data_IF_202272987034
#
_entry.id   IF_202272987034
#
_cell.length_a   1.000
_cell.length_b   1.000
_cell.length_c   1.000
_cell.angle_alpha   90.00
_cell.angle_beta   90.00
_cell.angle_gamma   90.00
#
_symmetry.space_group_name_H-M   'P 1'
#
loop_
_entity.id
_entity.type
_entity.pdbx_description
1 polymer ?
#
# COMPACT_ATOMS: atom_id res chain seq x y z
N UNK A 1 -5.61 22.03 12.62
CA UNK A 1 -6.42 21.93 12.14
C UNK A 1 -7.23 21.57 11.16
N UNK A 2 -6.08 21.46 9.65
CA UNK A 2 -6.37 20.86 8.56
C UNK A 2 -6.37 19.45 8.32
N UNK A 3 -5.59 18.74 9.67
CA UNK A 3 -5.24 17.14 9.28
C UNK A 3 -7.30 16.14 9.84
N UNK A 4 -7.48 16.94 11.09
CA UNK A 4 -8.78 16.52 11.50
C UNK A 4 -10.14 16.98 10.69
N UNK A 5 -9.93 17.83 9.66
CA UNK A 5 -10.82 18.02 8.51
C UNK A 5 -10.73 17.11 7.29
N UNK A 6 -9.38 16.90 6.67
CA UNK A 6 -9.20 15.80 5.74
C UNK A 6 -9.69 14.46 6.35
N UNK A 7 -8.98 14.23 7.88
CA UNK A 7 -9.62 12.57 8.05
C UNK A 7 -10.91 12.13 8.42
N UNK A 8 -11.82 13.32 8.73
CA UNK A 8 -13.36 13.62 9.03
C UNK A 8 -13.71 13.35 7.87
N UNK A 9 -13.26 14.14 6.44
CA UNK A 9 -14.09 14.12 5.10
C UNK A 9 -13.82 12.76 4.67
N UNK A 10 -12.60 12.15 5.05
CA UNK A 10 -12.53 10.58 4.65
C UNK A 10 -12.87 9.27 5.28
N UNK A 11 -13.80 9.82 6.38
CA UNK A 11 -14.19 8.74 7.06
C UNK A 11 -15.59 8.77 6.78
N UNK A 12 -16.28 9.93 6.58
CA UNK A 12 -17.52 10.42 5.82
C UNK A 12 -18.06 9.78 4.39
N UNK A 13 -16.79 9.65 3.99
CA UNK A 13 -16.48 9.10 2.27
C UNK A 13 -16.25 7.88 2.33
N UNK A 14 -15.93 6.87 3.09
CA UNK A 14 -16.19 5.57 2.94
C UNK A 14 -17.39 5.14 4.12
N UNK A 15 -18.00 6.15 4.74
CA UNK A 15 -19.56 5.70 5.22
C UNK A 15 -20.56 6.23 4.15
N UNK A 16 -20.10 6.73 3.70
CA UNK A 16 -21.17 7.20 2.36
C UNK A 16 -21.27 5.77 1.30
N UNK A 17 -20.08 5.31 1.06
CA UNK A 17 -20.02 3.99 0.60
C UNK A 17 -20.57 2.87 0.86
N UNK A 18 -20.61 2.91 2.30
CA UNK A 18 -21.12 2.05 2.97
C UNK A 18 -22.59 1.65 2.62
N UNK A 19 -23.63 3.05 2.61
CA UNK A 19 -24.81 3.30 2.35
C UNK A 19 -24.92 3.49 1.15
N UNK A 20 -24.35 3.89 0.12
CA UNK A 20 -24.65 3.62 -1.70
C UNK A 20 -23.67 3.12 -2.53
N UNK A 21 -23.32 2.29 -2.64
CA UNK A 21 -22.47 1.27 -3.03
C UNK A 21 -22.64 1.76 -4.90
N UNK A 22 -23.75 2.03 -5.10
CA UNK A 22 -23.61 2.23 -6.58
C UNK A 22 -23.47 3.72 -6.93
N UNK A 23 -23.10 4.58 -5.59
CA UNK A 23 -22.37 5.72 -6.28
C UNK A 23 -20.98 6.12 -5.77
N UNK A 24 -19.76 4.51 -5.83
CA UNK A 24 -18.88 4.07 -5.48
C UNK A 24 -17.71 5.43 -6.27
N UNK A 25 -18.25 5.23 -7.90
CA UNK A 25 -17.13 5.85 -8.52
C UNK A 25 -17.23 7.03 -8.35
N UNK A 26 -18.44 8.00 -8.21
CA UNK A 26 -18.59 9.47 -8.11
C UNK A 26 -17.93 9.69 -6.59
N UNK A 27 -18.16 9.17 -5.62
CA UNK A 27 -17.39 9.52 -4.12
C UNK A 27 -16.11 9.31 -3.90
N UNK A 28 -15.57 8.34 -5.15
CA UNK A 28 -14.12 8.34 -5.14
C UNK A 28 -13.40 9.72 -5.85
N UNK A 29 -13.75 9.82 -7.25
CA UNK A 29 -13.64 11.58 -7.87
C UNK A 29 -13.91 12.30 -7.01
N UNK A 30 -14.98 12.27 -5.89
CA UNK A 30 -15.16 13.63 -5.11
C UNK A 30 -14.28 13.49 -3.69
N UNK A 31 -13.43 12.55 -3.15
CA UNK A 31 -12.65 12.11 -2.52
C UNK A 31 -11.12 12.56 -3.11
N UNK A 32 -10.72 12.36 -4.32
CA UNK A 32 -9.83 12.57 -4.92
C UNK A 32 -9.56 13.48 -5.30
N UNK A 33 -10.54 14.47 -5.16
CA UNK A 33 -10.85 16.19 -6.08
C UNK A 33 -10.48 16.88 -4.91
N UNK A 34 -11.18 16.42 -3.57
CA UNK A 34 -11.35 17.16 -2.47
C UNK A 34 -9.47 16.48 -1.67
N UNK A 35 -8.81 15.63 -1.99
CA UNK A 35 -7.60 15.54 -1.53
C UNK A 35 -6.76 16.17 -2.53
N UNK A 36 -7.00 16.36 -3.42
CA UNK A 36 -6.12 17.07 -4.68
C UNK A 36 -6.02 18.39 -4.33
N UNK A 37 -7.16 19.22 -3.85
CA UNK A 37 -7.10 20.52 -3.54
C UNK A 37 -6.75 20.81 -1.89
N UNK A 38 -6.81 19.89 -1.25
CA UNK A 38 -6.12 19.72 -0.10
C UNK A 38 -4.62 19.67 0.06
N UNK A 39 -3.91 19.23 -0.61
CA UNK A 39 -2.32 18.89 -1.19
C UNK A 39 -2.15 19.94 -2.10
N UNK A 40 -3.00 21.19 -2.45
CA UNK A 40 -2.64 22.29 -3.90
C UNK A 40 -2.84 23.38 -2.57
N UNK A 41 -3.67 23.31 -2.08
CA UNK A 41 -3.78 24.19 -1.17
C UNK A 41 -2.75 24.26 -0.08
N UNK A 42 -2.21 23.40 0.62
CA UNK A 42 -1.13 23.07 1.51
C UNK A 42 0.54 23.74 0.29
N UNK A 43 0.54 24.88 -0.20
CA UNK A 43 1.23 25.74 -1.02
C UNK A 43 2.82 25.59 -0.53
N UNK A 44 3.60 25.34 -1.09
CA UNK A 44 4.87 25.25 -0.86
C UNK A 44 5.99 24.22 -0.43
N UNK A 45 5.02 22.68 -0.41
CA UNK A 45 5.77 21.55 -0.27
C UNK A 45 5.51 20.63 -1.20
N UNK A 46 4.74 20.52 -1.96
CA UNK A 46 3.63 19.77 -2.78
C UNK A 46 4.48 19.82 -3.75
N UNK A 47 5.51 20.57 -4.62
CA UNK A 47 6.22 20.37 -5.69
C UNK A 47 7.55 20.59 -5.42
N UNK A 48 7.93 20.73 -4.00
CA UNK A 48 8.77 20.20 -3.97
C UNK A 48 9.44 19.08 -3.76
N UNK A 49 9.90 18.06 -4.61
CA UNK A 49 10.22 16.52 -4.52
C UNK A 49 11.33 16.54 -3.28
N UNK A 50 10.21 17.01 -2.28
CA UNK A 50 10.66 16.62 -0.74
C UNK A 50 10.32 14.74 -0.78
N UNK A 51 10.85 14.05 -0.26
CA UNK A 51 10.78 12.45 -0.44
C UNK A 51 9.46 11.92 0.13
N UNK A 52 8.54 12.86 1.07
CA UNK A 52 7.57 12.10 1.50
C UNK A 52 6.09 12.98 1.67
N UNK A 53 6.04 13.83 0.96
CA UNK A 53 5.37 14.69 0.30
C UNK A 53 3.62 15.16 0.13
N UNK A 54 3.13 14.49 -1.19
CA UNK A 54 1.83 14.65 -1.56
C UNK A 54 1.91 13.26 -1.95
N UNK A 55 2.32 12.46 -2.58
CA UNK A 55 1.67 11.22 -3.57
C UNK A 55 1.25 10.17 -2.30
N UNK A 56 1.91 9.87 -1.20
CA UNK A 56 0.89 8.93 -0.16
C UNK A 56 -0.45 8.98 0.48
N UNK A 57 -0.73 10.13 0.63
CA UNK A 57 -1.86 10.08 0.74
C UNK A 57 -3.19 9.88 -0.95
N UNK A 58 -2.46 10.23 -1.61
CA UNK A 58 -3.71 9.58 -2.90
C UNK A 58 -3.54 8.48 -3.18
N UNK A 59 -2.00 8.04 -3.43
CA UNK A 59 -1.80 6.25 -3.39
C UNK A 59 -2.57 5.69 -2.11
N UNK A 60 -2.61 6.19 -0.64
CA UNK A 60 -3.23 5.48 0.25
C UNK A 60 -5.00 4.94 0.14
N UNK A 61 -5.39 6.23 -0.85
CA UNK A 61 -6.63 6.37 -0.81
C UNK A 61 -7.15 5.38 -1.59
N UNK A 62 -7.04 5.34 -2.94
CA UNK A 62 -6.63 4.09 -3.81
C UNK A 62 -6.60 2.87 -3.25
N UNK A 63 -5.51 2.85 -2.35
CA UNK A 63 -5.65 1.27 -2.26
C UNK A 63 -7.14 0.79 -1.26
N UNK A 64 -7.35 1.86 -0.30
CA UNK A 64 -8.14 1.58 0.89
C UNK A 64 -9.75 1.71 0.12
N UNK A 65 -9.68 2.44 -0.88
CA UNK A 65 -10.97 1.98 -1.88
C UNK A 65 -11.37 0.57 -2.38
N UNK A 66 -9.87 0.27 -2.96
CA UNK A 66 -10.50 -1.31 -3.58
C UNK A 66 -10.44 -2.19 -2.40
N UNK A 67 -9.66 -2.04 -1.87
CA UNK A 67 -9.98 -3.43 -0.45
C UNK A 67 -11.39 -2.89 0.35
N UNK A 68 -11.70 -1.55 0.57
CA UNK A 68 -12.78 -1.72 0.91
C UNK A 68 -13.86 -2.01 0.81
N UNK A 69 -14.17 -2.39 -0.70
CA UNK A 69 -15.54 -3.28 -1.61
C UNK A 69 -15.11 -4.79 -1.55
N UNK A 70 -14.45 -5.13 -0.89
CA UNK A 70 -14.27 -6.24 -1.11
C UNK A 70 -14.38 -6.95 0.18
N UNK A 71 -14.44 -6.02 1.45
CA UNK A 71 -14.73 -6.29 2.64
C UNK A 71 -16.26 -6.80 2.93
N UNK A 72 -16.52 -7.77 3.58
CA UNK A 72 -17.67 -8.58 3.80
C UNK A 72 -18.32 -8.15 5.08
N UNK A 73 -19.63 -8.09 5.31
CA UNK A 73 -19.75 -7.89 7.02
C UNK A 73 -19.77 -6.42 7.48
N UNK A 74 -20.90 -5.61 7.52
CA UNK A 74 -21.21 -4.24 8.50
C UNK A 74 -20.02 -4.22 9.31
N UNK A 75 -19.89 -5.08 10.77
CA UNK A 75 -19.07 -4.71 11.67
C UNK A 75 -17.65 -5.02 11.27
N UNK A 76 -17.07 -5.60 9.69
CA UNK A 76 -15.80 -5.34 9.98
C UNK A 76 -15.57 -4.00 9.50
N UNK A 77 -16.57 -3.81 8.34
CA UNK A 77 -16.56 -2.41 7.64
C UNK A 77 -16.39 -1.15 8.51
N UNK A 78 -17.15 -0.82 9.48
CA UNK A 78 -17.03 -0.20 9.73
C UNK A 78 -15.58 0.50 11.07
N UNK A 79 -15.01 -1.10 11.24
CA UNK A 79 -14.08 -1.30 11.88
C UNK A 79 -12.72 -1.28 11.29
N UNK A 80 -13.01 -1.07 10.01
CA UNK A 80 -11.69 -1.05 8.98
C UNK A 80 -11.88 0.62 9.04
N UNK A 81 -13.34 1.56 8.39
CA UNK A 81 -12.99 2.70 8.33
C UNK A 81 -12.47 4.03 9.50
N UNK A 82 -12.59 3.23 10.95
CA UNK A 82 -12.23 3.73 11.70
C UNK A 82 -10.70 3.50 12.17
N UNK A 83 -10.14 2.53 11.50
CA UNK A 83 -8.78 2.12 10.99
C UNK A 83 -8.14 3.26 9.93
N UNK A 84 -8.51 2.68 9.32
CA UNK A 84 -8.19 3.51 7.89
C UNK A 84 -8.35 5.18 8.11
N UNK A 85 -9.15 5.52 9.12
CA UNK A 85 -9.32 7.23 9.16
C UNK A 85 -8.33 7.58 10.16
N UNK A 86 -7.84 6.69 11.14
CA UNK A 86 -6.99 7.13 11.98
C UNK A 86 -5.34 7.20 11.32
N UNK A 87 -5.24 5.89 10.43
CA UNK A 87 -4.23 6.05 9.48
C UNK A 87 -3.68 7.26 8.74
N UNK A 88 -5.00 7.63 7.62
CA UNK A 88 -4.96 8.75 7.04
C UNK A 88 -4.79 10.20 7.76
N UNK A 89 -5.45 10.25 9.21
CA UNK A 89 -4.99 11.28 9.99
C UNK A 89 -3.59 11.41 10.24
N UNK A 90 -3.12 9.93 10.82
CA UNK A 90 -1.56 9.78 10.72
C UNK A 90 -0.65 10.11 9.68
N UNK A 91 -1.04 10.13 8.66
CA UNK A 91 -0.33 10.75 7.52
C UNK A 91 -0.01 12.25 7.49
N UNK A 92 -1.46 13.17 7.45
CA UNK A 92 -1.32 14.69 7.79
C UNK A 92 -0.78 14.92 8.94
N UNK A 93 -0.82 14.13 10.09
CA UNK A 93 -0.17 15.15 11.34
C UNK A 93 1.08 14.28 11.82
N UNK A 94 2.08 13.21 10.83
CA UNK A 94 3.61 13.12 10.96
C UNK A 94 4.51 14.25 10.98
N UNK A 95 4.66 14.95 11.85
CA UNK A 95 5.43 16.29 12.56
C UNK A 95 6.67 15.55 13.20
N UNK A 96 5.94 14.07 14.03
CA UNK A 96 7.57 13.82 15.55
C UNK A 96 8.20 12.73 14.92
N UNK A 97 8.01 12.19 13.83
CA UNK A 97 8.37 10.84 13.42
C UNK A 97 8.44 10.53 11.94
N UNK A 98 8.62 11.46 11.07
CA UNK A 98 8.48 11.35 9.99
C UNK A 98 8.58 10.15 8.95
N UNK A 99 9.95 9.82 9.54
CA UNK A 99 10.51 8.28 8.84
C UNK A 99 9.96 7.22 8.79
N UNK A 100 9.59 6.65 9.82
CA UNK A 100 9.08 5.96 11.02
C UNK A 100 7.99 5.61 10.49
N UNK A 101 7.03 6.62 10.76
CA UNK A 101 5.54 6.61 9.99
C UNK A 101 4.96 6.59 8.75
N UNK A 102 6.36 7.38 7.85
CA UNK A 102 5.84 7.16 6.71
C UNK A 102 6.39 5.58 5.84
N UNK A 103 7.14 4.59 6.38
CA UNK A 103 7.28 3.10 6.20
C UNK A 103 5.98 2.58 6.57
N UNK A 104 5.54 2.84 8.37
CA UNK A 104 4.75 1.64 8.04
C UNK A 104 3.09 2.56 7.52
N UNK A 105 3.02 3.26 6.48
CA UNK A 105 1.84 3.66 6.01
C UNK A 105 1.84 3.37 4.59
N UNK A 106 3.27 2.97 4.15
CA UNK A 106 3.48 2.77 2.47
C UNK A 106 3.58 1.35 2.89
N UNK A 107 4.16 0.38 3.76
CA UNK A 107 3.61 -1.22 4.01
C UNK A 107 2.00 -1.35 3.93
N UNK A 108 1.87 -0.33 4.78
CA UNK A 108 -0.19 -0.86 5.11
C UNK A 108 -0.35 -0.53 2.94
N UNK A 109 -0.05 0.31 3.05
CA UNK A 109 -0.56 0.93 1.85
C UNK A 109 -0.57 -0.04 0.59
N UNK A 110 0.54 -0.90 0.32
CA UNK A 110 1.73 -1.95 -0.11
C UNK A 110 -0.01 -3.04 -0.53
N UNK A 111 -0.02 -3.90 0.88
CA UNK A 111 -0.72 -4.21 1.45
C UNK A 111 -2.36 -3.92 0.69
N UNK A 112 -2.76 -3.00 1.36
CA UNK A 112 -3.89 -2.59 0.43
C UNK A 112 -4.43 -2.93 -0.82
N UNK A 113 -3.03 -2.36 -1.71
CA UNK A 113 -3.21 -2.36 -3.33
C UNK A 113 -2.96 -3.78 -3.63
N UNK A 114 -2.08 -4.53 -2.96
CA UNK A 114 -2.12 -5.90 -3.50
C UNK A 114 -3.01 -6.73 -2.93
N UNK A 115 -3.70 -7.06 -1.86
CA UNK A 115 -4.70 -7.39 -1.89
C UNK A 115 -6.32 -6.84 -2.30
N UNK A 116 -6.08 -5.58 -2.77
CA UNK A 116 -7.31 -5.15 -3.27
C UNK A 116 -7.40 -5.74 -4.75
N UNK A 117 -6.18 -4.95 -5.70
CA UNK A 117 -5.66 -5.40 -6.86
C UNK A 117 -6.11 -6.73 -7.16
N UNK A 118 -6.20 -8.14 -6.16
CA UNK A 118 -5.82 -9.20 -6.77
C UNK A 118 -7.24 -9.48 -6.40
N UNK A 119 -7.97 -9.30 -5.21
CA UNK A 119 -9.68 -9.49 -5.11
C UNK A 119 -10.37 -8.74 -6.60
N UNK A 120 -9.70 -7.76 -6.97
CA UNK A 120 -10.64 -7.23 -8.04
C UNK A 120 -10.34 -8.20 -9.10
N UNK A 121 -9.18 -9.11 -9.45
CA UNK A 121 -8.82 -9.58 -9.99
C UNK A 121 -9.86 -11.35 -10.23
N UNK A 122 -10.13 -11.68 -8.93
CA UNK A 122 -10.53 -12.93 -8.90
C UNK A 122 -12.10 -12.93 -9.08
N UNK A 123 -12.85 -11.08 -8.40
CA UNK A 123 -14.13 -10.95 -8.92
C UNK A 123 -14.37 -10.83 -10.21
N UNK A 124 -13.91 -9.99 -10.92
CA UNK A 124 -13.77 -9.60 -11.91
C UNK A 124 -13.32 -10.22 -13.17
N UNK A 125 -12.67 -11.11 -13.27
CA UNK A 125 -11.75 -12.10 -14.30
C UNK A 125 -11.43 -10.84 -15.10
N UNK A 126 -10.31 -10.30 -14.93
CA UNK A 126 -9.27 -9.52 -15.18
C UNK A 126 -8.56 -10.51 -15.62
N UNK A 127 -7.56 -10.20 -16.99
CA UNK A 127 -6.72 -10.61 -17.32
C UNK A 127 -5.42 -10.10 -16.94
N UNK A 128 -4.44 -11.69 -16.18
CA UNK A 128 -3.77 -11.48 -15.55
C UNK A 128 -2.57 -9.94 -16.02
N UNK A 129 -2.22 -10.00 -17.01
CA UNK A 129 -1.21 -9.11 -17.08
C UNK A 129 -1.88 -7.53 -17.39
N UNK A 130 -2.89 -7.30 -16.73
CA UNK A 130 -3.39 -5.99 -16.46
C UNK A 130 -3.67 -6.13 -14.84
N UNK A 131 -3.08 -7.27 -14.14
CA UNK A 131 -3.11 -7.16 -12.78
C UNK A 131 -1.59 -7.30 -12.63
N UNK A 132 -0.79 -7.67 -13.58
CA UNK A 132 0.65 -7.40 -13.07
C UNK A 132 1.45 -6.38 -13.28
N UNK A 133 1.14 -5.52 -14.34
CA UNK A 133 1.05 -4.20 -14.65
C UNK A 133 0.54 -3.23 -13.65
N UNK A 134 -0.33 -3.33 -13.29
CA UNK A 134 -1.30 -2.38 -11.96
C UNK A 134 -0.63 -2.77 -11.14
N UNK A 135 0.05 -3.89 -10.60
CA UNK A 135 0.66 -4.19 -9.24
C UNK A 135 2.37 -3.50 -9.77
N UNK A 136 2.90 -3.83 -10.66
CA UNK A 136 3.85 -3.02 -11.00
C UNK A 136 4.06 -1.67 -11.12
N UNK A 137 3.17 -0.70 -11.28
CA UNK A 137 2.76 0.68 -11.56
C UNK A 137 2.54 1.14 -10.24
N UNK A 138 1.63 0.43 -8.63
CA UNK A 138 1.46 0.94 -7.90
C UNK A 138 3.05 0.41 -7.19
N UNK A 139 3.34 -0.49 -7.60
CA UNK A 139 4.65 -0.67 -6.49
C UNK A 139 5.76 0.09 -6.75
N UNK A 140 6.39 0.54 -8.14
CA UNK A 140 7.27 1.76 -8.24
C UNK A 140 6.38 2.95 -7.70
N UNK A 141 5.12 3.38 -7.79
CA UNK A 141 5.19 4.90 -6.82
C UNK A 141 5.37 4.91 -5.59
N UNK A 142 4.82 3.76 -4.89
CA UNK A 142 5.43 2.84 -3.48
C UNK A 142 7.21 3.02 -3.23
N UNK A 143 7.22 2.54 -4.21
CA UNK A 143 8.96 2.28 -4.43
C UNK A 143 9.94 3.93 -4.06
N UNK A 144 9.33 4.90 -4.84
CA UNK A 144 9.53 6.07 -4.96
C UNK A 144 9.59 6.76 -3.71
N UNK A 145 8.26 6.33 -2.84
CA UNK A 145 7.74 7.10 -1.62
C UNK A 145 8.99 6.55 -0.54
N UNK A 146 9.33 5.42 -0.74
CA UNK A 146 9.76 4.36 0.32
C UNK A 146 11.43 4.96 0.25
N UNK A 147 12.06 4.66 -0.62
CA UNK A 147 13.83 5.06 -1.14
C UNK A 147 13.65 6.45 -1.33
N UNK A 148 12.74 7.16 -1.41
CA UNK A 148 12.89 8.81 -1.70
C UNK A 148 14.29 9.80 -0.83
N UNK A 149 14.29 9.13 0.48
CA UNK A 149 15.29 9.38 1.43
C UNK A 149 17.08 9.25 0.65
N UNK A 150 17.12 8.26 0.03
CA UNK A 150 18.35 7.86 -0.66
C UNK A 150 18.25 8.55 -2.52
N UNK A 151 16.92 9.49 -2.62
CA UNK A 151 17.51 10.10 -4.36
C UNK A 151 18.78 10.14 -4.96
N UNK A 152 19.71 10.46 -4.00
CA UNK A 152 21.35 11.00 -4.36
C UNK A 152 21.96 9.95 -4.77
N UNK A 153 21.46 8.50 -4.27
CA UNK A 153 22.26 7.33 -4.90
C UNK A 153 22.37 7.09 -6.45
N UNK A 154 23.48 6.77 -6.93
CA UNK A 154 23.25 6.76 -8.44
C UNK A 154 22.50 5.30 -8.74
N UNK A 155 22.37 4.51 -7.88
CA UNK A 155 21.48 3.23 -8.15
C UNK A 155 20.19 3.16 -7.94
N UNK A 156 19.07 4.52 -7.23
CA UNK A 156 18.19 5.03 -6.90
C UNK A 156 17.23 4.48 -7.88
N UNK A 157 16.89 4.71 -9.09
CA UNK A 157 16.06 4.27 -9.95
C UNK A 157 16.49 2.98 -9.69
N UNK A 158 17.76 1.76 -10.37
CA UNK A 158 17.74 0.48 -10.68
C UNK A 158 17.04 -0.07 -9.39
N UNK A 159 16.58 0.27 -7.85
CA UNK A 159 16.22 -0.48 -6.74
C UNK A 159 14.79 0.13 -7.17
N UNK A 160 14.20 0.90 -7.33
CA UNK A 160 12.93 1.48 -7.72
C UNK A 160 12.42 0.22 -8.55
N UNK A 161 13.12 -0.03 -9.77
CA UNK A 161 12.88 -0.87 -10.89
C UNK A 161 12.75 -2.01 -10.57
N UNK A 162 13.96 -2.63 -10.26
CA UNK A 162 14.41 -3.98 -9.36
C UNK A 162 13.29 -4.49 -8.88
N UNK A 163 13.14 -3.53 -7.18
CA UNK A 163 11.89 -3.99 -6.38
C UNK A 163 10.58 -4.51 -7.23
N UNK A 164 10.33 -3.32 -7.90
CA UNK A 164 8.72 -3.59 -8.65
C UNK A 164 8.75 -4.59 -9.36
N UNK A 165 9.85 -4.91 -10.18
CA UNK A 165 9.84 -6.19 -11.26
C UNK A 165 9.50 -7.39 -9.78
N UNK A 166 10.34 -7.52 -9.22
CA UNK A 166 10.44 -8.77 -8.32
C UNK A 166 8.88 -8.63 -7.53
N UNK A 167 7.91 -7.98 -7.19
CA UNK A 167 7.39 -8.03 -6.76
C UNK A 167 5.67 -8.06 -7.53
N UNK A 168 6.35 -7.69 -9.09
CA UNK A 168 5.00 -8.19 -10.29
C UNK A 168 5.61 -9.63 -10.86
N UNK A 169 6.51 -10.14 -10.73
CA UNK A 169 6.91 -11.62 -10.93
C UNK A 169 6.30 -12.51 -9.50
N UNK A 170 6.25 -11.67 -8.34
CA UNK A 170 6.15 -12.61 -7.58
C UNK A 170 4.38 -12.33 -7.78
N UNK A 171 3.99 -12.50 -8.19
CA UNK A 171 2.30 -11.89 -8.19
C UNK A 171 2.22 -12.93 -9.58
N UNK A 172 2.58 -12.87 -10.56
CA UNK A 172 2.51 -14.21 -11.57
C UNK A 172 2.93 -15.39 -11.02
N UNK A 173 3.75 -15.40 -10.41
CA UNK A 173 3.78 -17.08 -9.77
C UNK A 173 2.67 -16.89 -8.97
N UNK A 174 2.08 -16.13 -7.73
CA UNK A 174 1.11 -16.38 -6.53
C UNK A 174 0.00 -16.37 -8.05
N UNK A 175 -0.15 -16.05 -8.34
CA UNK A 175 -1.45 -16.27 -9.50
C UNK A 175 -1.89 -17.75 -9.77
N UNK A 176 -0.70 -18.67 -9.88
CA UNK A 176 -1.10 -19.98 -9.94
C UNK A 176 -1.81 -21.16 -8.13
N UNK A 177 -1.34 -19.97 -7.27
CA UNK A 177 -1.48 -20.21 -5.83
C UNK A 177 -3.31 -20.74 -5.82
N UNK A 178 -3.66 -21.86 -5.48
CA UNK A 178 -5.41 -21.77 -4.70
C UNK A 178 -5.65 -21.02 -3.35
N UNK A 179 -5.24 -19.65 -3.92
CA UNK A 179 -5.63 -19.25 -2.30
C UNK A 179 -6.15 -17.35 -2.46
N UNK A 180 -7.15 -17.02 -1.48
CA UNK A 180 -8.02 -16.02 -1.60
C UNK A 180 -6.97 -14.95 -1.68
N UNK A 181 -7.42 -13.11 -1.94
CA UNK A 181 -6.54 -12.16 -1.84
C UNK A 181 -5.70 -11.80 -0.61
N UNK A 182 -6.79 -11.77 0.53
CA UNK A 182 -6.04 -11.66 1.22
C UNK A 182 -4.46 -12.30 1.76
N UNK A 183 -4.72 -13.86 1.57
CA UNK A 183 -3.59 -14.29 1.72
C UNK A 183 -2.14 -14.07 0.51
N UNK A 184 -2.51 -13.45 -0.62
CA UNK A 184 -1.43 -14.03 -1.57
C UNK A 184 -1.17 -11.94 -1.42
N UNK A 185 -2.23 -10.95 -0.73
CA UNK A 185 -1.44 -9.65 -0.64
C UNK A 185 -1.03 -10.04 0.54
N UNK A 186 -1.05 -10.59 1.65
CA UNK A 186 -0.15 -10.78 2.83
C UNK A 186 1.24 -11.29 1.95
N UNK A 187 1.26 -12.06 1.40
CA UNK A 187 2.83 -13.25 0.83
C UNK A 187 3.61 -11.70 0.13
N UNK A 188 2.62 -11.29 -0.95
CA UNK A 188 3.38 -10.19 -1.39
C UNK A 188 3.60 -9.20 -0.54
N UNK A 189 3.03 -8.46 0.49
CA UNK A 189 3.73 -7.67 1.44
C UNK A 189 4.86 -8.18 2.33
N UNK A 190 4.59 -9.44 2.53
CA UNK A 190 6.09 -10.06 3.58
C UNK A 190 7.04 -9.90 1.81
N UNK A 191 6.83 -10.47 1.21
CA UNK A 191 8.22 -9.90 0.04
C UNK A 191 8.70 -8.88 0.10
N UNK A 192 7.68 -8.16 -0.21
CA UNK A 192 8.33 -6.74 -0.54
C UNK A 192 8.69 -5.90 0.88
N UNK A 193 8.10 -5.98 2.12
CA UNK A 193 9.00 -6.11 3.25
C UNK A 193 10.34 -6.37 3.29
N UNK A 194 10.52 -7.46 3.43
CA UNK A 194 11.68 -8.21 3.51
C UNK A 194 12.96 -7.33 2.42
N UNK A 195 12.72 -7.18 1.14
CA UNK A 195 13.58 -7.37 0.00
C UNK A 195 13.67 -5.67 0.18
N UNK A 196 13.09 -4.39 0.68
CA UNK A 196 12.87 -3.01 0.64
C UNK A 196 13.36 -2.69 1.93
N UNK A 197 13.73 -3.60 2.91
CA UNK A 197 14.32 -3.44 4.21
C UNK A 197 15.85 -3.55 3.88
N UNK A 198 16.22 -4.60 2.96
CA UNK A 198 17.22 -5.43 2.38
C UNK A 198 17.89 -4.09 0.89
N UNK A 199 17.45 -3.39 0.67
CA UNK A 199 17.44 -2.68 -0.26
C UNK A 199 17.80 -1.03 0.41
N UNK A 200 17.04 -0.70 1.39
CA UNK A 200 17.30 0.39 2.11
C UNK A 200 18.79 -0.13 3.37
N UNK A 201 19.19 -1.11 3.60
CA UNK A 201 20.51 -1.69 4.31
C UNK A 201 21.51 -1.44 3.43
N UNK A 202 21.49 -1.82 2.29
CA UNK A 202 22.26 -1.53 1.17
C UNK A 202 22.33 0.23 1.02
N UNK A 203 20.99 0.84 0.39
CA UNK A 203 21.15 1.91 0.48
C UNK A 203 22.02 3.17 1.09
N UNK A 204 21.85 2.59 2.34
CA UNK A 204 22.75 3.29 3.88
C UNK A 204 24.10 2.94 3.91
N UNK A 205 24.86 2.17 2.76
CA UNK A 205 25.80 1.40 3.50
C UNK A 205 25.54 0.24 4.35
N UNK A 206 25.11 0.36 5.11
CA UNK A 206 25.17 -0.56 6.53
C UNK A 206 24.50 -2.19 6.60
N UNK A 207 25.05 -2.74 5.07
CA UNK A 207 25.05 -3.67 4.16
C UNK A 207 25.70 -4.85 5.03
N UNK A 208 25.09 -5.84 5.96
CA UNK A 208 25.39 -6.85 6.96
C UNK A 208 25.05 -8.10 5.97
N UNK A 209 25.97 -9.43 5.94
CA UNK A 209 25.08 -10.66 5.95
C UNK A 209 24.44 -11.19 7.31
N UNK A 210 24.16 -10.55 8.08
CA UNK A 210 23.66 -10.88 9.50
C UNK A 210 22.66 -10.24 9.70
N UNK A 211 21.83 -9.09 9.34
CA UNK A 211 20.91 -8.11 9.11
C UNK A 211 19.96 -9.30 7.61
N UNK A 212 20.93 -9.37 6.63
CA UNK A 212 19.81 -10.10 5.46
C UNK A 212 19.09 -11.46 6.34
N UNK A 213 19.93 -12.01 6.87
CA UNK A 213 19.51 -13.57 7.44
C UNK A 213 18.51 -12.93 8.19
N UNK A 214 18.75 -11.81 9.04
CA UNK A 214 17.81 -11.71 10.34
C UNK A 214 16.14 -11.40 9.54
N UNK A 215 16.34 -10.07 8.26
CA UNK A 215 14.90 -10.20 7.11
C UNK A 215 14.55 -11.43 7.17
N UNK A 216 15.19 -12.33 6.10
CA UNK A 216 15.04 -13.61 5.43
C UNK A 216 14.37 -14.34 6.21
N UNK A 217 14.77 -14.71 7.69
CA UNK A 217 14.26 -15.72 8.60
C UNK A 217 12.85 -15.17 9.32
N UNK A 218 12.87 -13.70 9.83
CA UNK A 218 11.21 -12.89 9.65
C UNK A 218 10.46 -13.34 8.38
N UNK A 219 10.93 -12.70 7.64
CA UNK A 219 10.07 -13.36 6.16
C UNK A 219 9.70 -14.74 6.15
N UNK A 220 10.65 -15.67 6.11
CA UNK A 220 9.89 -16.73 6.07
C UNK A 220 9.12 -17.30 7.49
N UNK A 221 9.50 -17.05 8.59
CA UNK A 221 8.42 -17.42 9.76
C UNK A 221 7.51 -16.73 9.58
N UNK A 222 7.21 -15.30 9.13
CA UNK A 222 5.99 -14.72 8.92
C UNK A 222 4.76 -15.93 7.67
N UNK A 223 5.59 -16.00 6.93
CA UNK A 223 5.12 -16.52 5.28
C UNK A 223 5.07 -18.05 6.31
N UNK A 224 5.19 -19.16 6.69
CA UNK A 224 4.93 -20.10 7.72
C UNK A 224 3.78 -19.88 8.52
N UNK A 225 3.58 -18.96 9.19
CA UNK A 225 2.57 -18.18 10.14
C UNK A 225 1.19 -17.86 8.87
N UNK A 226 1.48 -17.18 8.69
CA UNK A 226 0.58 -17.02 7.29
C UNK A 226 0.24 -18.09 6.85
N UNK A 227 0.64 -18.86 6.23
CA UNK A 227 -0.11 -20.17 5.49
C UNK A 227 -0.42 -21.26 6.02
N UNK A 228 0.24 -21.73 7.16
CA UNK A 228 -0.97 -22.23 8.65
C UNK A 228 -2.23 -21.75 8.82
N UNK A 229 -2.69 -20.48 8.63
CA UNK A 229 -3.54 -19.70 9.02
C UNK A 229 -4.62 -19.81 7.98
N UNK A 230 -3.61 -19.36 6.44
CA UNK A 230 -5.26 -19.54 5.81
C UNK A 230 -5.71 -20.89 5.09
N UNK A 231 -6.83 -21.02 4.73
CA UNK A 231 -7.89 -21.56 4.52
C UNK A 231 -7.34 -21.98 3.10
N UNK A 232 -6.70 -22.77 2.29
CA UNK A 232 -7.17 -23.73 0.57
C UNK A 232 -8.17 -23.15 0.12
N UNK A 233 -8.54 -22.61 -0.77
CA UNK A 233 -9.21 -22.44 -1.50
C UNK A 233 -9.92 -24.62 -2.56
N UNK A 234 -10.84 -25.15 -2.48
CA UNK A 234 -11.09 -26.21 -2.99
C UNK A 234 -10.52 -25.78 -4.93
N UNK A 235 -9.67 -26.61 -5.33
CA UNK A 235 -9.55 -26.90 -6.87
C UNK A 235 -10.90 -26.79 -7.48
#
# INVERSE_FOLDING_TARGET
MRPLILSFLFFTSLELLLIKPFWLLWIFFGILIITVLGLVQAKRKLFSLAPTGGGLPLIFLGGNFLFFSLLAGRAWQHIYIVLATLVFYLIFRSDLDRVRTSSFVIFLTAFLWQAGIYGVYLNLFLPLWLVILAVLLITLGLNYQLLAPFRTAPSFWLYIFVLGLIIAESTWVLSFWPFGYLTIGATLFIIYYVISNIIKHSLKGTFNKSIVWQKIALGVLALICLLTVSKWLPS
#
